data_IF_465306624007
#
_entry.id   IF_465306624007
#
_cell.length_a   1.000
_cell.length_b   1.000
_cell.length_c   1.000
_cell.angle_alpha   90.00
_cell.angle_beta   90.00
_cell.angle_gamma   90.00
#
_symmetry.space_group_name_H-M   'P 1'
#
loop_
_entity.id
_entity.type
_entity.pdbx_description
1 polymer ?
#
# COMPACT_ATOMS: atom_id res chain seq x y z
N UNK A 1 -27.04 15.72 -55.07
CA UNK A 1 -26.72 14.59 -55.21
C UNK A 1 -25.28 14.74 -54.56
N UNK A 2 -24.43 15.12 -55.37
CA UNK A 2 -22.76 15.62 -55.13
C UNK A 2 -22.92 16.44 -54.16
N UNK A 3 -23.65 17.46 -53.62
CA UNK A 3 -23.27 18.46 -52.11
C UNK A 3 -23.52 17.47 -51.17
N UNK A 4 -24.65 16.52 -51.49
CA UNK A 4 -24.77 15.77 -50.15
C UNK A 4 -23.07 14.88 -49.94
N UNK A 5 -22.74 14.31 -50.92
CA UNK A 5 -22.00 14.00 -50.62
C UNK A 5 -20.26 14.32 -50.26
N UNK A 6 -20.36 15.40 -50.91
CA UNK A 6 -19.01 16.37 -50.85
C UNK A 6 -19.20 17.02 -48.50
N UNK A 7 -20.52 17.10 -48.56
CA UNK A 7 -20.73 17.02 -47.02
C UNK A 7 -20.71 15.73 -45.96
N UNK A 8 -21.00 14.96 -46.45
CA UNK A 8 -20.56 13.33 -45.73
C UNK A 8 -18.92 13.40 -45.74
N UNK A 9 -18.46 13.41 -46.30
CA UNK A 9 -17.04 13.14 -46.89
C UNK A 9 -16.07 14.22 -45.70
N UNK A 10 -16.54 15.41 -45.64
CA UNK A 10 -16.11 16.38 -44.85
C UNK A 10 -16.16 16.07 -43.49
N UNK A 11 -16.89 15.49 -43.43
CA UNK A 11 -17.63 15.11 -42.06
C UNK A 11 -16.99 13.71 -41.36
N UNK A 12 -17.50 12.66 -42.28
CA UNK A 12 -16.80 10.83 -42.06
C UNK A 12 -15.73 11.33 -42.16
N UNK A 13 -15.06 10.97 -43.34
CA UNK A 13 -13.44 10.95 -43.58
C UNK A 13 -12.43 11.44 -41.98
N UNK A 14 -12.54 12.96 -41.27
CA UNK A 14 -11.87 13.14 -40.46
C UNK A 14 -12.71 12.52 -39.27
N UNK A 15 -13.44 12.59 -39.08
CA UNK A 15 -14.52 11.09 -38.11
C UNK A 15 -13.45 10.05 -37.62
N UNK A 16 -13.77 9.23 -39.20
CA UNK A 16 -12.34 7.82 -38.85
C UNK A 16 -11.38 7.60 -38.73
N UNK A 17 -10.70 9.26 -39.06
CA UNK A 17 -9.08 9.36 -38.46
C UNK A 17 -8.82 9.74 -36.66
N UNK A 18 -9.94 10.20 -36.28
CA UNK A 18 -9.90 10.46 -34.82
C UNK A 18 -9.82 9.54 -33.74
N UNK A 19 -10.60 8.19 -34.77
CA UNK A 19 -11.37 6.71 -33.94
C UNK A 19 -9.92 6.45 -33.50
N UNK A 20 -8.79 6.24 -34.24
CA UNK A 20 -7.37 5.47 -33.69
C UNK A 20 -6.52 6.77 -32.28
N UNK A 21 -7.10 7.70 -32.45
CA UNK A 21 -6.30 8.70 -31.93
C UNK A 21 -7.12 8.82 -30.40
N UNK A 22 -8.44 9.17 -30.05
CA UNK A 22 -9.31 8.60 -29.19
C UNK A 22 -8.49 7.10 -28.48
N UNK A 23 -9.06 6.13 -29.45
CA UNK A 23 -7.99 4.70 -28.67
C UNK A 23 -6.52 4.54 -28.01
N UNK A 24 -5.81 5.58 -28.79
CA UNK A 24 -4.69 5.98 -28.03
C UNK A 24 -4.92 6.83 -26.67
N UNK A 25 -5.56 7.59 -26.70
CA UNK A 25 -5.85 8.06 -25.45
C UNK A 25 -6.69 7.52 -24.19
N UNK A 26 -8.06 6.92 -24.53
CA UNK A 26 -7.97 5.81 -24.26
C UNK A 26 -7.25 4.63 -23.15
N UNK A 27 -6.21 3.96 -24.11
CA UNK A 27 -5.17 3.30 -23.94
C UNK A 27 -4.33 3.89 -22.64
N UNK A 28 -3.96 5.33 -23.26
CA UNK A 28 -3.09 5.89 -22.17
C UNK A 28 -3.78 6.26 -20.81
N UNK A 29 -5.32 6.63 -20.79
CA UNK A 29 -5.97 7.01 -19.95
C UNK A 29 -6.10 5.32 -18.77
N UNK A 30 -6.34 4.39 -19.75
CA UNK A 30 -6.48 3.04 -19.12
C UNK A 30 -5.19 2.50 -17.74
N UNK A 31 -4.22 2.61 -18.83
CA UNK A 31 -3.00 2.11 -18.18
C UNK A 31 -2.87 3.50 -17.45
N UNK A 32 -2.98 4.32 -16.88
CA UNK A 32 -3.29 4.95 -15.73
C UNK A 32 -3.72 4.66 -14.73
N UNK A 33 -4.45 4.48 -15.00
CA UNK A 33 -5.89 3.98 -13.80
C UNK A 33 -5.48 2.65 -13.26
N UNK A 34 -4.83 1.47 -13.91
CA UNK A 34 -4.13 0.15 -13.69
C UNK A 34 -2.98 0.63 -12.94
N UNK A 35 -1.95 1.77 -13.19
CA UNK A 35 -0.37 2.50 -12.01
C UNK A 35 -1.37 2.96 -11.07
N UNK A 36 -2.60 3.49 -11.10
CA UNK A 36 -2.64 4.19 -9.99
C UNK A 36 -3.45 2.98 -8.52
N UNK A 37 -4.07 1.74 -9.60
CA UNK A 37 -4.31 0.52 -8.82
C UNK A 37 -3.15 -0.29 -8.11
N UNK A 38 -2.41 -0.28 -8.87
CA UNK A 38 -0.84 -0.49 -8.30
C UNK A 38 -0.53 -0.31 -7.46
N UNK A 39 -0.04 1.48 -7.56
CA UNK A 39 0.46 2.22 -6.06
C UNK A 39 -0.11 2.25 -5.14
N UNK A 40 -1.44 2.03 -5.26
CA UNK A 40 -2.71 1.94 -4.15
C UNK A 40 -2.37 0.60 -3.05
N UNK A 41 -2.17 -0.54 -4.41
CA UNK A 41 -2.09 -1.66 -3.80
C UNK A 41 -0.69 -1.63 -3.46
N UNK A 42 0.51 -1.20 -3.16
CA UNK A 42 1.86 -1.44 -2.99
C UNK A 42 1.75 -0.78 -1.28
N UNK A 43 1.22 0.38 -1.34
CA UNK A 43 1.18 1.12 -0.36
C UNK A 43 0.43 0.26 0.98
N UNK A 44 -0.72 -0.51 0.32
CA UNK A 44 -1.03 -1.26 1.64
C UNK A 44 -0.29 -2.40 2.47
N UNK A 45 0.57 -3.01 1.17
CA UNK A 45 1.70 -4.08 1.68
C UNK A 45 3.33 -3.57 2.10
N UNK A 46 3.52 -2.39 1.62
CA UNK A 46 4.68 -2.00 2.22
C UNK A 46 4.12 -0.55 2.35
N UNK A 47 3.39 -0.85 3.52
CA UNK A 47 2.92 0.38 4.67
C UNK A 47 4.38 0.65 5.36
N UNK A 48 4.84 1.71 5.36
CA UNK A 48 6.07 2.19 6.60
C UNK A 48 6.68 3.62 5.71
N UNK A 49 7.06 3.90 7.19
CA UNK A 49 8.17 5.67 7.35
C UNK A 49 7.30 5.89 8.64
N UNK A 50 7.76 7.30 9.01
CA UNK A 50 7.51 7.95 10.10
C UNK A 50 5.71 8.31 9.64
N UNK A 51 4.98 7.60 8.71
CA UNK A 51 3.58 7.83 8.59
C UNK A 51 2.85 6.87 9.21
N UNK A 52 3.67 5.89 9.94
CA UNK A 52 3.27 4.60 11.09
C UNK A 52 3.21 5.33 12.83
N UNK A 53 1.71 5.87 12.66
CA UNK A 53 1.46 6.50 13.46
C UNK A 53 1.10 5.50 14.74
N UNK A 54 1.83 4.91 15.41
CA UNK A 54 2.18 4.24 16.56
C UNK A 54 0.90 4.66 17.83
N UNK A 55 -0.18 4.64 18.30
CA UNK A 55 -0.30 5.08 19.50
C UNK A 55 0.47 3.97 20.65
N UNK A 56 1.20 4.54 21.15
CA UNK A 56 1.90 4.10 22.86
C UNK A 56 1.42 4.93 23.46
N UNK A 57 1.71 4.26 24.86
CA UNK A 57 1.65 5.04 25.86
C UNK A 57 3.30 4.68 26.70
N UNK A 58 3.38 5.79 27.19
CA UNK A 58 5.02 6.22 27.77
C UNK A 58 5.73 6.11 26.85
N UNK A 59 7.23 5.73 27.77
CA UNK A 59 8.26 6.12 26.48
C UNK A 59 8.32 4.40 25.79
N UNK A 60 7.61 3.74 25.31
CA UNK A 60 7.51 2.93 24.71
C UNK A 60 6.96 2.86 23.11
N UNK A 61 7.64 3.29 22.48
CA UNK A 61 7.26 3.57 20.98
C UNK A 61 7.71 2.68 20.13
N UNK A 62 6.89 1.66 20.31
CA UNK A 62 7.36 0.69 19.18
C UNK A 62 6.64 1.18 17.69
N UNK A 63 7.49 2.01 17.41
CA UNK A 63 7.42 2.30 15.80
C UNK A 63 7.02 0.66 14.85
N UNK A 64 5.90 0.85 14.21
CA UNK A 64 6.07 -0.16 13.68
C UNK A 64 6.85 -0.72 12.15
N UNK A 65 8.26 -1.48 12.84
CA UNK A 65 9.67 -1.32 11.71
C UNK A 65 8.54 -2.56 10.46
N UNK A 66 8.25 -1.44 9.60
CA UNK A 66 7.36 -1.87 8.27
C UNK A 66 8.37 -2.32 7.38
N UNK A 67 7.97 -3.12 6.13
CA UNK A 67 8.57 -3.58 4.91
C UNK A 67 8.81 -2.28 4.44
N UNK A 68 9.32 -1.22 4.02
CA UNK A 68 9.33 -0.28 3.48
C UNK A 68 9.60 0.08 1.91
N UNK A 69 9.03 0.03 1.21
CA UNK A 69 9.37 0.30 0.11
C UNK A 69 9.04 2.34 -0.64
N UNK A 70 10.16 2.60 -1.16
CA UNK A 70 10.27 4.40 -0.84
C UNK A 70 9.17 4.50 -2.37
N UNK A 71 8.87 5.36 -2.42
CA UNK A 71 7.66 6.00 -3.67
C UNK A 71 7.94 6.34 -4.46
N UNK A 72 9.75 6.55 -4.87
CA UNK A 72 10.25 6.04 -5.91
C UNK A 72 10.44 4.84 -6.59
N UNK A 73 10.99 4.00 -5.66
CA UNK A 73 10.81 2.67 -5.85
C UNK A 73 9.24 1.92 -6.69
N UNK A 74 8.34 2.38 -5.98
CA UNK A 74 6.78 1.67 -6.26
C UNK A 74 6.79 2.67 -7.75
N UNK A 75 6.83 4.14 -8.69
CA UNK A 75 6.63 4.94 -8.62
C UNK A 75 7.47 3.71 -10.35
N UNK A 76 9.24 3.55 -9.68
CA UNK A 76 9.50 2.95 -11.13
C UNK A 76 9.51 1.55 -11.64
N UNK A 77 8.55 0.83 -10.44
CA UNK A 77 8.33 -0.49 -10.80
C UNK A 77 6.85 -0.13 -11.87
N UNK A 78 6.23 1.13 -10.90
CA UNK A 78 5.12 1.20 -12.14
C UNK A 78 5.00 1.49 -13.41
N UNK A 79 6.07 2.31 -13.73
CA UNK A 79 6.87 2.85 -14.99
C UNK A 79 7.37 1.48 -15.70
N UNK A 80 7.91 0.60 -15.32
CA UNK A 80 8.54 -0.78 -15.74
C UNK A 80 6.88 -1.67 -16.19
N UNK A 81 6.54 -1.89 -14.94
CA UNK A 81 5.20 -2.89 -15.59
C UNK A 81 4.03 -2.04 -16.26
N UNK A 82 3.90 -0.99 -16.19
CA UNK A 82 2.01 -0.49 -16.86
C UNK A 82 2.75 0.45 -17.94
N UNK A 83 3.60 1.37 -17.76
CA UNK A 83 4.05 2.87 -18.24
C UNK A 83 5.26 2.14 -20.22
N UNK A 84 6.30 0.90 -19.34
CA UNK A 84 6.74 0.89 -20.76
C UNK A 84 6.31 -0.46 -21.36
N UNK A 85 6.76 -0.37 -22.97
CA UNK A 85 6.70 -1.59 -23.73
C UNK A 85 7.30 -3.11 -23.27
N UNK A 86 6.03 -3.94 -23.34
CA UNK A 86 6.93 -5.57 -22.64
C UNK A 86 6.19 -6.62 -23.43
N UNK A 87 7.39 -6.99 -23.39
CA UNK A 87 7.00 -8.45 -24.72
C UNK A 87 6.58 -9.62 -23.35
N UNK A 88 6.51 -10.71 -24.47
CA UNK A 88 5.48 -11.88 -24.13
C UNK A 88 6.49 -12.62 -23.19
N UNK A 89 7.87 -12.76 -23.11
CA UNK A 89 8.69 -13.15 -21.83
C UNK A 89 9.17 -12.13 -20.50
N UNK A 90 8.43 -10.76 -20.82
CA UNK A 90 8.35 -9.70 -19.92
C UNK A 90 7.59 -10.49 -18.57
N UNK A 91 8.12 -10.64 -17.26
CA UNK A 91 7.09 -10.53 -16.53
C UNK A 91 7.78 -9.84 -15.39
N UNK A 92 7.03 -9.78 -14.14
CA UNK A 92 6.97 -8.97 -12.98
C UNK A 92 7.83 -9.37 -11.84
N UNK A 93 8.97 -9.24 -11.78
CA UNK A 93 10.47 -9.25 -10.86
C UNK A 93 10.45 -8.17 -9.79
N UNK A 94 11.59 -8.05 -8.74
CA UNK A 94 12.08 -7.38 -8.23
C UNK A 94 12.69 -6.50 -8.77
N UNK A 95 13.65 -6.73 -9.45
CA UNK A 95 14.64 -5.92 -10.26
C UNK A 95 14.00 -4.55 -11.50
N UNK A 96 12.06 -4.58 -11.02
CA UNK A 96 11.46 -3.90 -12.27
C UNK A 96 11.48 -2.64 -11.70
N UNK A 97 11.95 -2.17 -10.69
CA UNK A 97 12.24 -0.84 -10.07
C UNK A 97 13.75 -0.66 -10.93
N UNK A 98 14.76 -1.48 -11.47
CA UNK A 98 16.11 -0.54 -12.22
C UNK A 98 15.91 -1.45 -13.59
N UNK A 99 14.68 -1.45 -14.23
CA UNK A 99 14.51 -1.83 -15.68
C UNK A 99 14.85 -0.85 -16.89
N UNK A 100 15.52 -1.26 -17.49
CA UNK A 100 14.91 -0.49 -19.00
C UNK A 100 14.15 -0.11 -19.63
N UNK A 101 13.96 0.95 -19.52
CA UNK A 101 12.34 1.28 -20.05
C UNK A 101 12.23 1.30 -21.21
N UNK A 102 11.19 0.90 -22.14
CA UNK A 102 11.11 0.63 -23.77
C UNK A 102 9.75 1.81 -23.74
N UNK A 103 9.79 2.44 -24.68
CA UNK A 103 8.62 3.56 -24.77
C UNK A 103 7.36 2.50 -25.51
N UNK A 104 5.92 2.65 -25.29
CA UNK A 104 4.93 2.14 -25.97
C UNK A 104 4.75 2.33 -27.44
N UNK A 105 4.63 1.04 -28.36
CA UNK A 105 4.76 1.77 -30.02
C UNK A 105 3.66 2.32 -29.96
N UNK A 106 2.22 1.76 -29.60
CA UNK A 106 1.23 2.43 -29.36
C UNK A 106 0.53 3.81 -29.16
N UNK A 107 1.61 4.39 -28.36
CA UNK A 107 1.64 5.93 -27.36
C UNK A 107 2.76 6.45 -28.46
N UNK A 108 2.75 6.50 -30.00
CA UNK A 108 2.88 7.58 -30.86
C UNK A 108 2.70 7.87 -31.90
N UNK A 109 2.69 8.97 -32.16
CA UNK A 109 1.53 9.35 -33.70
C UNK A 109 2.43 8.77 -34.67
N UNK A 110 1.53 8.82 -36.12
CA UNK A 110 2.01 8.53 -37.69
C UNK A 110 3.21 8.78 -38.05
N UNK A 111 4.11 9.63 -37.57
CA UNK A 111 5.20 10.09 -37.71
C UNK A 111 5.81 10.18 -36.68
N UNK A 112 5.84 9.22 -35.25
CA UNK A 112 6.84 9.02 -34.64
C UNK A 112 7.35 9.54 -33.53
N UNK A 113 6.36 10.69 -33.16
CA UNK A 113 6.42 11.35 -32.33
C UNK A 113 5.68 11.26 -30.82
N UNK A 114 6.30 11.36 -30.09
CA UNK A 114 5.56 10.62 -28.67
C UNK A 114 4.51 11.63 -28.14
N UNK A 115 3.14 10.36 -28.34
CA UNK A 115 2.17 10.88 -27.13
C UNK A 115 1.77 11.12 -25.70
N UNK A 116 2.41 9.81 -25.25
CA UNK A 116 3.02 9.99 -23.93
C UNK A 116 4.30 9.07 -24.02
N UNK A 117 5.12 9.46 -22.77
CA UNK A 117 6.33 8.59 -22.42
C UNK A 117 6.40 8.14 -20.77
N UNK A 118 7.03 7.50 -20.34
CA UNK A 118 7.03 6.86 -19.05
C UNK A 118 7.69 7.96 -18.00
N UNK A 119 8.56 8.89 -18.80
CA UNK A 119 9.25 9.99 -18.28
C UNK A 119 7.60 10.48 -17.60
N UNK A 120 7.14 10.74 -18.33
CA UNK A 120 5.96 11.57 -18.32
C UNK A 120 4.87 11.91 -17.37
N UNK A 121 4.88 10.33 -16.62
CA UNK A 121 4.17 9.84 -15.44
C UNK A 121 4.94 10.26 -14.24
N UNK A 122 4.03 11.19 -13.78
CA UNK A 122 4.44 11.98 -12.16
C UNK A 122 2.95 10.65 -11.00
N UNK A 123 3.81 9.86 -9.73
CA UNK A 123 3.17 9.67 -8.94
C UNK A 123 2.96 10.21 -7.63
N UNK A 124 2.24 10.51 -7.15
CA UNK A 124 1.46 11.20 -5.38
C UNK A 124 0.96 10.33 -4.63
N UNK A 125 1.74 9.25 -3.81
CA UNK A 125 1.14 8.65 -2.90
C UNK A 125 1.08 9.30 -1.34
N UNK A 126 0.19 9.15 -0.89
CA UNK A 126 -0.43 9.55 0.45
C UNK A 126 -0.56 8.83 1.75
N UNK A 127 -1.10 8.89 2.80
CA UNK A 127 -1.20 7.93 3.64
C UNK A 127 -2.12 9.59 4.62
N UNK A 128 -3.43 9.03 4.71
CA UNK A 128 -4.49 9.37 5.32
C UNK A 128 -5.08 8.90 6.60
N UNK A 129 -5.90 9.61 7.53
CA UNK A 129 -6.63 8.96 8.45
C UNK A 129 -8.12 8.33 7.79
N UNK A 130 -8.56 7.05 7.94
CA UNK A 130 -9.65 6.95 7.30
C UNK A 130 -10.99 8.27 7.08
N UNK A 131 -11.05 8.32 6.47
CA UNK A 131 -12.34 9.24 6.38
C UNK A 131 -13.53 8.83 6.92
N UNK A 132 -13.92 9.54 8.05
CA UNK A 132 -15.47 9.58 8.80
C UNK A 132 -15.38 8.83 9.99
N UNK A 133 -16.48 8.61 10.77
CA UNK A 133 -16.53 8.41 12.35
C UNK A 133 -16.03 6.95 12.47
N UNK A 134 -15.41 6.12 11.95
CA UNK A 134 -14.29 4.88 12.29
C UNK A 134 -12.95 5.50 13.27
N UNK A 135 -12.77 6.70 13.18
CA UNK A 135 -11.49 7.01 13.89
C UNK A 135 -12.05 7.27 15.34
N UNK A 136 -13.71 7.29 15.59
CA UNK A 136 -14.51 7.52 17.02
C UNK A 136 -14.64 6.36 17.75
N UNK A 137 -14.51 5.43 16.22
CA UNK A 137 -14.78 4.25 17.42
C UNK A 137 -13.45 2.95 17.34
N UNK A 138 -12.35 3.59 17.19
CA UNK A 138 -11.23 2.97 16.83
C UNK A 138 -10.14 3.15 17.87
N UNK A 139 -10.30 4.80 18.29
CA UNK A 139 -9.66 5.21 19.36
C UNK A 139 -9.67 5.06 21.00
N UNK A 140 -11.27 4.96 21.47
CA UNK A 140 -11.63 4.04 22.70
C UNK A 140 -10.51 2.58 22.64
N UNK A 141 -10.98 2.04 21.67
CA UNK A 141 -10.15 0.47 21.57
C UNK A 141 -8.59 0.44 21.27
N UNK A 142 -8.04 1.68 20.61
CA UNK A 142 -7.20 1.92 20.88
C UNK A 142 -6.33 2.43 22.38
N UNK A 143 -7.08 2.84 22.79
CA UNK A 143 -6.71 2.93 24.26
C UNK A 143 -6.88 1.89 25.27
N UNK A 144 -8.02 1.59 25.17
CA UNK A 144 -8.10 0.29 25.58
C UNK A 144 -6.94 -0.88 25.49
N UNK A 145 -6.24 -1.26 24.25
CA UNK A 145 -5.63 -1.70 23.78
C UNK A 145 -4.08 -1.46 24.51
N UNK A 146 -3.86 -0.32 24.19
CA UNK A 146 -2.38 0.71 24.41
C UNK A 146 -2.43 0.30 26.42
N UNK A 147 -3.82 0.38 26.80
CA UNK A 147 -3.61 0.29 28.56
C UNK A 147 -3.49 -0.93 29.07
N UNK A 148 -3.74 -2.30 28.07
CA UNK A 148 -3.11 -3.24 28.64
C UNK A 148 -1.93 -4.11 28.38
N UNK A 149 -1.18 -3.33 27.24
CA UNK A 149 0.48 -3.62 26.79
C UNK A 149 0.49 -2.69 25.54
N UNK A 150 1.62 -3.52 24.66
CA UNK A 150 2.61 -2.84 23.83
C UNK A 150 1.44 -3.17 21.70
N UNK A 151 0.05 -2.96 22.02
CA UNK A 151 -0.71 -3.15 21.03
C UNK A 151 -0.42 -1.98 20.43
N UNK A 152 0.15 -1.93 19.46
CA UNK A 152 -0.42 -1.13 18.37
C UNK A 152 -1.21 -1.31 17.31
N UNK A 153 -2.24 -0.46 16.74
CA UNK A 153 -3.37 -0.04 15.84
C UNK A 153 -2.07 1.05 14.54
N UNK A 154 -2.65 0.68 13.69
CA UNK A 154 -2.48 2.03 12.27
C UNK A 154 -3.80 2.17 12.53
N UNK A 155 -3.23 3.91 12.59
CA UNK A 155 -4.13 4.47 12.00
C UNK A 155 -4.51 5.48 11.02
N UNK A 156 -3.38 5.55 10.12
CA UNK A 156 -3.84 6.02 8.48
C UNK A 156 -3.51 4.61 7.82
N UNK A 157 -4.77 4.00 7.85
CA UNK A 157 -5.45 2.73 6.52
C UNK A 157 -5.75 3.59 5.55
N UNK A 158 -6.04 4.62 5.46
CA UNK A 158 -6.18 5.32 4.30
C UNK A 158 -5.11 5.34 3.23
N UNK A 159 -5.00 4.46 1.58
CA UNK A 159 -3.83 4.61 1.22
C UNK A 159 -4.54 5.05 -0.24
N UNK A 160 -3.79 6.68 -0.31
CA UNK A 160 -4.52 7.33 -1.52
C UNK A 160 -3.09 7.45 -2.65
N UNK A 161 -3.37 6.63 -3.83
CA UNK A 161 -2.31 6.90 -5.04
C UNK A 161 -2.79 7.94 -6.22
N UNK A 162 -2.23 8.50 -6.66
CA UNK A 162 -2.79 9.61 -7.35
C UNK A 162 -1.31 9.46 -8.56
N UNK A 163 -1.68 8.90 -9.99
CA UNK A 163 -1.22 8.83 -10.90
C UNK A 163 -1.12 10.38 -12.05
N UNK A 164 -0.39 10.57 -12.84
CA UNK A 164 -0.84 12.11 -13.60
C UNK A 164 0.58 11.64 -14.48
N UNK A 165 -0.39 11.64 -15.70
CA UNK A 165 0.30 11.24 -17.06
C UNK A 165 0.25 12.42 -17.98
N UNK A 166 0.86 13.29 -18.56
CA UNK A 166 1.00 14.22 -19.47
C UNK A 166 0.80 14.01 -20.83
N UNK A 167 0.20 13.75 -21.50
CA UNK A 167 0.17 13.89 -23.35
C UNK A 167 1.14 14.96 -24.03
N UNK A 168 1.48 14.70 -24.96
CA UNK A 168 2.27 15.95 -25.56
C UNK A 168 1.35 16.44 -26.67
N UNK A 169 1.52 17.68 -26.99
CA UNK A 169 0.65 18.51 -27.97
C UNK A 169 0.77 17.28 -29.27
N UNK A 170 -0.34 17.78 -29.99
CA UNK A 170 -0.36 17.03 -31.21
C UNK A 170 -0.23 18.06 -32.33
N UNK A 171 0.70 19.20 -32.13
CA UNK A 171 1.34 20.00 -33.46
C UNK A 171 0.89 19.56 -34.55
N UNK A 172 0.33 19.20 -35.36
CA UNK A 172 0.04 19.08 -36.68
C UNK A 172 -0.53 20.59 -37.46
N UNK A 173 0.02 20.79 -38.23
CA UNK A 173 -0.86 22.13 -38.77
C UNK A 173 -1.96 21.40 -39.74
N UNK A 174 -3.09 21.11 -39.04
CA UNK A 174 -3.76 20.19 -39.48
C UNK A 174 -5.56 20.92 -38.58
N UNK A 175 -6.15 21.27 -39.63
CA UNK A 175 -7.49 22.03 -38.94
C UNK A 175 -8.48 21.42 -38.19
N UNK A 176 -7.95 20.06 -38.04
CA UNK A 176 -8.89 19.00 -37.11
C UNK A 176 -8.64 19.32 -35.98
N UNK A 177 -6.97 19.15 -35.44
CA UNK A 177 -6.67 19.17 -33.68
C UNK A 177 -5.48 20.17 -33.60
N UNK A 178 -5.81 21.56 -33.45
CA UNK A 178 -5.34 22.50 -33.15
C UNK A 178 -4.62 22.44 -31.23
N UNK A 179 -2.96 22.42 -31.16
CA UNK A 179 -3.19 22.72 -29.58
C UNK A 179 -3.98 21.85 -28.82
N UNK A 180 -4.02 20.74 -28.12
CA UNK A 180 -4.51 20.12 -27.15
C UNK A 180 -3.52 19.50 -26.04
N UNK A 181 -3.07 20.09 -25.64
CA UNK A 181 -2.24 20.00 -23.89
C UNK A 181 -3.32 19.05 -23.61
N UNK A 182 -3.07 17.71 -22.79
CA UNK A 182 -4.01 17.13 -22.27
C UNK A 182 -3.51 16.28 -21.15
N UNK A 183 -3.76 16.17 -20.04
CA UNK A 183 -3.13 15.61 -19.06
C UNK A 183 -4.24 14.84 -18.42
N UNK A 184 -3.83 13.41 -17.80
CA UNK A 184 -4.82 12.20 -17.39
C UNK A 184 -4.71 12.16 -15.99
N UNK A 185 -5.14 12.20 -15.19
CA UNK A 185 -5.28 12.33 -13.60
C UNK A 185 -6.31 11.10 -13.20
N UNK A 186 -5.29 10.05 -12.39
CA UNK A 186 -6.14 8.80 -11.72
C UNK A 186 -6.04 9.26 -10.91
N UNK A 187 -7.07 8.68 -9.67
CA UNK A 187 -6.61 8.88 -8.23
C UNK A 187 -7.11 7.18 -7.60
N UNK A 188 -6.56 6.34 -6.76
CA UNK A 188 -7.68 5.58 -5.80
C UNK A 188 -6.81 5.50 -4.45
N UNK A 189 -8.23 5.48 -3.82
CA UNK A 189 -7.80 5.40 -2.85
C UNK A 189 -8.48 3.82 -1.91
N UNK A 190 -7.65 3.18 -0.78
CA UNK A 190 -7.80 1.60 -0.71
C UNK A 190 -7.84 2.35 0.90
N UNK A 191 -8.72 1.86 1.23
CA UNK A 191 -8.58 1.78 3.31
C UNK A 191 -8.62 0.43 3.46
N UNK A 192 -7.01 0.01 4.37
CA UNK A 192 -6.81 -0.87 4.91
C UNK A 192 -5.87 -0.99 6.07
N UNK A 193 -6.78 -1.81 6.95
CA UNK A 193 -5.63 -2.26 8.08
C UNK A 193 -4.78 -3.31 8.14
N UNK A 194 -3.31 -3.07 7.80
CA UNK A 194 -2.41 -4.52 8.02
C UNK A 194 -2.54 -4.58 9.69
N UNK A 195 -3.25 -5.70 9.85
CA UNK A 195 -2.77 -6.42 11.40
C UNK A 195 -1.84 -7.20 10.60
N UNK A 196 -0.42 -6.58 10.56
CA UNK A 196 0.51 -7.85 10.45
C UNK A 196 1.40 -7.93 11.50
N UNK A 197 1.25 -9.04 12.33
CA UNK A 197 2.78 -9.17 13.03
C UNK A 197 4.06 -9.57 12.32
N UNK A 198 5.29 -9.03 12.01
CA UNK A 198 6.49 -9.06 11.44
C UNK A 198 6.83 -10.31 11.37
N UNK A 199 6.65 -11.17 12.61
CA UNK A 199 6.89 -12.68 12.86
C UNK A 199 6.43 -13.05 14.20
N UNK A 200 6.70 -14.25 14.90
CA UNK A 200 6.33 -14.56 15.82
C UNK A 200 7.40 -14.27 16.72
N UNK A 201 8.40 -14.26 17.35
CA UNK A 201 9.31 -13.92 17.82
C UNK A 201 10.30 -12.70 17.43
N UNK A 202 9.85 -11.15 17.96
CA UNK A 202 10.76 -10.68 17.41
C UNK A 202 11.11 -9.36 18.68
N UNK A 203 12.21 -9.12 19.28
CA UNK A 203 12.55 -8.33 20.31
C UNK A 203 12.09 -6.44 20.02
N UNK A 204 12.79 -6.92 18.78
CA UNK A 204 12.61 -5.29 18.48
C UNK A 204 11.56 -4.87 17.01
N UNK A 205 10.84 -5.72 16.75
CA UNK A 205 9.98 -5.86 16.01
C UNK A 205 8.14 -6.14 16.30
N UNK A 206 7.14 -5.35 15.51
CA UNK A 206 5.75 -5.75 16.24
C UNK A 206 5.42 -7.37 15.58
N UNK A 207 6.02 -8.21 16.61
CA UNK A 207 5.79 -9.44 16.42
C UNK A 207 4.40 -9.78 17.32
N UNK A 208 3.96 -11.06 17.38
CA UNK A 208 2.58 -11.68 17.81
C UNK A 208 2.88 -11.48 18.68
N UNK A 209 3.79 -11.95 19.87
CA UNK A 209 4.27 -12.14 21.09
C UNK A 209 4.55 -10.81 21.85
N UNK A 210 4.92 -9.96 21.21
CA UNK A 210 4.99 -8.05 21.70
C UNK A 210 3.63 -7.89 21.87
N UNK A 211 2.47 -8.06 20.79
CA UNK A 211 1.48 -7.45 20.74
C UNK A 211 0.05 -8.17 21.83
N UNK A 212 0.47 -9.38 21.44
CA UNK A 212 -0.28 -10.54 22.66
C UNK A 212 0.25 -10.72 24.24
N UNK A 213 1.46 -9.90 24.21
CA UNK A 213 1.77 -9.63 25.55
C UNK A 213 1.27 -9.12 26.75
N UNK A 214 1.00 -8.00 26.18
CA UNK A 214 -0.30 -6.99 26.67
C UNK A 214 -1.40 -7.42 27.31
N UNK A 215 -2.13 -8.36 26.39
CA UNK A 215 -3.11 -8.81 26.55
C UNK A 215 -4.06 -10.17 27.58
N UNK A 216 -2.21 -10.66 27.82
CA UNK A 216 -2.77 -11.39 28.80
C UNK A 216 -2.40 -10.77 29.96
N UNK A 217 -3.60 -11.16 30.91
CA UNK A 217 -3.79 -10.55 32.10
C UNK A 217 -1.99 -11.06 33.40
N UNK A 218 -2.11 -12.13 32.93
CA UNK A 218 -0.32 -12.52 34.01
C UNK A 218 0.77 -11.94 33.47
N UNK A 219 0.68 -11.13 32.22
CA UNK A 219 2.23 -10.34 32.06
C UNK A 219 1.64 -9.04 32.55
N UNK A 220 1.10 -8.31 32.79
CA UNK A 220 0.47 -7.26 33.97
C UNK A 220 1.30 -6.98 35.26
N UNK A 221 0.94 -8.59 35.42
CA UNK A 221 0.94 -9.17 37.25
C UNK A 221 2.68 -9.45 37.13
N UNK A 222 3.30 -9.68 35.88
CA UNK A 222 4.82 -10.04 36.03
C UNK A 222 5.74 -8.73 35.92
N UNK A 223 5.04 -7.78 35.88
CA UNK A 223 5.50 -6.72 35.66
C UNK A 223 6.26 -6.22 37.13
N UNK A 224 7.61 -5.81 37.24
CA UNK A 224 8.70 -5.62 38.05
C UNK A 224 8.69 -4.38 39.22
N UNK A 225 7.96 -4.33 40.43
CA UNK A 225 7.61 -2.92 40.45
C UNK A 225 9.01 -2.81 41.55
N UNK A 226 10.15 -2.00 41.55
CA UNK A 226 11.36 -1.44 42.68
C UNK A 226 11.95 -2.91 42.12
N UNK A 227 12.18 -3.93 41.02
CA UNK A 227 13.29 -4.82 41.05
C UNK A 227 13.00 -5.90 41.46
N UNK A 228 11.54 -6.33 42.30
CA UNK A 228 10.61 -7.67 42.63
C UNK A 228 9.47 -7.73 41.54
N UNK A 229 9.97 -9.11 40.97
CA UNK A 229 8.58 -9.65 40.46
C UNK A 229 7.25 -10.34 41.33
N UNK A 230 6.26 -9.56 41.86
CA UNK A 230 5.34 -9.99 42.40
C UNK A 230 4.82 -11.56 42.49
N UNK A 231 4.49 -11.75 41.04
CA UNK A 231 4.23 -13.04 40.79
C UNK A 231 5.27 -14.20 41.61
N UNK A 232 6.33 -14.10 41.64
CA UNK A 232 7.49 -15.05 42.01
C UNK A 232 7.14 -15.42 43.70
N UNK A 233 6.41 -14.54 44.29
CA UNK A 233 6.22 -14.61 45.69
C UNK A 233 4.25 -14.93 45.76
N UNK A 234 3.38 -14.98 44.76
CA UNK A 234 2.33 -15.32 44.94
C UNK A 234 2.51 -16.92 44.94
N UNK A 235 3.27 -17.01 43.57
CA UNK A 235 3.23 -18.60 43.08
C UNK A 235 4.12 -19.29 43.92
N UNK A 236 4.99 -18.85 44.66
CA UNK A 236 5.86 -19.65 46.27
C UNK A 236 5.29 -19.53 47.47
N UNK A 237 4.18 -18.86 47.68
CA UNK A 237 3.14 -19.09 48.29
C UNK A 237 1.94 -20.10 47.83
N UNK A 238 1.41 -20.10 46.39
CA UNK A 238 0.83 -20.94 46.35
C UNK A 238 1.12 -22.70 46.13
N UNK A 239 2.28 -22.69 45.68
CA UNK A 239 2.64 -23.98 45.58
C UNK A 239 3.46 -24.62 46.83
N UNK A 240 3.79 -24.44 48.10
CA UNK A 240 3.04 -24.59 49.32
C UNK A 240 2.04 -25.25 49.44
N UNK A 241 0.76 -25.43 48.63
CA UNK A 241 -0.60 -26.11 48.95
C UNK A 241 -1.04 -26.71 47.77
N UNK A 242 -0.53 -26.18 46.42
CA UNK A 242 -0.59 -26.52 45.06
C UNK A 242 0.86 -26.78 43.94
N UNK A 243 1.65 -28.00 44.29
CA UNK A 243 2.93 -28.07 43.98
C UNK A 243 2.74 -28.19 42.17
N UNK A 244 1.68 -28.37 41.71
CA UNK A 244 1.51 -28.14 39.74
C UNK A 244 1.44 -26.65 40.05
N UNK A 245 1.16 -25.41 40.45
CA UNK A 245 1.25 -24.37 40.45
C UNK A 245 3.03 -23.75 40.10
N UNK A 246 4.28 -24.12 40.90
CA UNK A 246 5.06 -24.24 40.85
C UNK A 246 5.52 -24.29 39.39
N UNK A 247 4.91 -25.27 38.40
CA UNK A 247 5.28 -25.13 37.13
C UNK A 247 4.38 -24.43 36.29
N UNK A 248 3.71 -23.93 36.46
CA UNK A 248 3.10 -22.67 35.77
C UNK A 248 3.94 -21.48 35.26
N UNK A 249 4.05 -21.35 34.23
CA UNK A 249 4.99 -20.19 33.56
C UNK A 249 4.06 -18.59 32.88
N UNK A 250 3.32 -18.05 33.89
CA UNK A 250 2.60 -16.63 33.63
C UNK A 250 3.35 -15.98 32.91
N UNK A 251 2.48 -15.66 31.72
CA UNK A 251 2.52 -14.88 30.67
C UNK A 251 4.04 -15.72 29.97
N UNK A 252 3.91 -16.65 29.65
CA UNK A 252 4.28 -17.58 28.64
C UNK A 252 3.53 -17.34 27.03
N UNK A 253 4.25 -17.66 26.23
CA UNK A 253 3.73 -17.01 24.75
C UNK A 253 4.20 -17.73 24.14
N UNK A 254 3.97 -18.91 23.55
CA UNK A 254 4.31 -20.12 21.96
C UNK A 254 3.76 -19.58 20.97
N UNK A 255 3.89 -18.53 20.23
CA UNK A 255 3.08 -18.63 18.74
C UNK A 255 2.98 -19.48 17.85
N UNK A 256 4.38 -20.08 17.90
CA UNK A 256 4.51 -21.60 16.93
C UNK A 256 4.28 -23.11 17.40
N UNK A 257 3.44 -22.66 18.69
CA UNK A 257 3.21 -24.32 19.23
C UNK A 257 1.67 -24.64 18.91
N UNK A 258 1.82 -25.47 18.07
CA UNK A 258 -0.02 -25.95 17.25
C UNK A 258 -0.19 -27.02 18.30
N UNK A 259 -1.94 -26.87 18.61
CA UNK A 259 -2.06 -28.28 19.22
C UNK A 259 -1.67 -29.62 18.39
N UNK A 260 -1.56 -30.55 19.12
CA UNK A 260 -1.10 -31.71 18.69
C UNK A 260 -2.15 -32.73 17.21
N UNK A 261 -3.36 -32.54 17.43
CA UNK A 261 -4.55 -32.61 16.43
C UNK A 261 -4.82 -32.10 15.51
N UNK A 262 -4.18 -30.65 15.24
CA UNK A 262 -3.96 -29.90 14.48
C UNK A 262 -3.04 -30.52 13.36
N UNK A 263 -1.79 -31.35 13.31
CA UNK A 263 -0.85 -31.55 12.88
C UNK A 263 -0.93 -32.56 12.35
N UNK A 264 -2.48 -32.83 11.45
CA UNK A 264 -2.97 -34.08 10.53
C UNK A 264 -3.07 -33.74 9.66
#
# INVERSE_FOLDING_TARGET
MVELLIVAGFVLIPLFLAIPLLGKYLDVRSTAVQGARYAAWERTVFYGGDAASSIGWGSFTNKWKANEKTDGVIQAEMRARYFSETGTSSHFSSSDAGASLTQKVLWQDRVGTKLADYQDVSNGIANGKAPGTLNIILEPIADLAATLGPFTLEMKGAYTATVNVNVADIDTNSFLLKSTKTSFVEKNVLLANGWNAGGPDATNLTSVKQQVKGLTPTSIIATEVGGVKIIDYVLGALSLFLPEVSKLEPGKIEPDVVPPDRLK
#
